data_IF_963275533308
#
_entry.id   IF_963275533308
#
_cell.length_a   1.000
_cell.length_b   1.000
_cell.length_c   1.000
_cell.angle_alpha   90.00
_cell.angle_beta   90.00
_cell.angle_gamma   90.00
#
_symmetry.space_group_name_H-M   'P 1'
#
loop_
_entity.id
_entity.type
_entity.pdbx_description
1 polymer ?
#
# COMPACT_ATOMS: atom_id res chain seq x y z
N UNK A 1 38.47 -37.22 61.78
CA UNK A 1 38.77 -35.71 60.89
C UNK A 1 38.60 -35.97 59.56
N UNK A 2 37.42 -35.69 59.21
CA UNK A 2 37.02 -35.75 57.45
C UNK A 2 38.44 -35.27 56.67
N UNK A 3 38.97 -35.83 56.01
CA UNK A 3 40.58 -35.53 55.37
C UNK A 3 40.00 -34.94 54.22
N UNK A 4 40.75 -33.74 53.63
CA UNK A 4 40.18 -32.54 52.34
C UNK A 4 41.47 -33.55 51.63
N UNK A 5 41.15 -34.33 50.55
CA UNK A 5 41.93 -34.83 49.47
C UNK A 5 42.71 -33.27 48.76
N UNK A 6 44.09 -32.83 48.22
CA UNK A 6 44.29 -31.98 47.30
C UNK A 6 43.59 -31.57 46.21
N UNK A 7 43.44 -32.58 45.65
CA UNK A 7 42.09 -32.83 44.41
C UNK A 7 40.56 -32.14 44.50
N UNK A 8 40.26 -32.04 45.96
CA UNK A 8 38.93 -31.61 45.90
C UNK A 8 39.16 -29.63 46.19
N UNK A 9 40.54 -29.67 47.00
CA UNK A 9 40.54 -28.40 47.16
C UNK A 9 41.14 -27.32 45.95
N UNK A 10 41.79 -28.27 44.71
CA UNK A 10 41.87 -27.83 43.35
C UNK A 10 40.53 -27.88 42.34
N UNK A 11 39.56 -28.64 42.64
CA UNK A 11 38.21 -28.49 42.08
C UNK A 11 37.49 -27.10 42.29
N UNK A 12 37.42 -27.10 43.88
CA UNK A 12 37.01 -25.75 44.74
C UNK A 12 37.27 -24.41 43.79
N UNK A 13 38.99 -24.28 43.81
CA UNK A 13 39.87 -23.21 43.48
C UNK A 13 39.41 -23.03 41.93
N UNK A 14 39.04 -24.18 40.73
CA UNK A 14 38.17 -24.29 39.79
C UNK A 14 36.86 -23.90 39.72
N UNK A 15 36.12 -24.11 40.41
CA UNK A 15 34.13 -23.90 40.24
C UNK A 15 34.65 -22.35 41.16
N UNK A 16 35.19 -21.87 41.95
CA UNK A 16 35.51 -19.87 42.41
C UNK A 16 35.79 -19.49 41.35
N UNK A 17 36.56 -20.10 40.69
CA UNK A 17 37.08 -19.28 39.36
C UNK A 17 36.07 -19.01 37.97
N UNK A 18 35.95 -20.47 37.85
CA UNK A 18 34.08 -20.14 37.16
C UNK A 18 32.94 -19.38 37.79
N UNK A 19 32.68 -19.38 38.52
CA UNK A 19 31.77 -18.56 39.48
C UNK A 19 32.38 -17.31 38.63
N UNK A 20 33.57 -16.91 39.19
CA UNK A 20 33.92 -15.73 38.65
C UNK A 20 33.72 -14.90 37.62
N UNK A 21 33.98 -15.65 36.70
CA UNK A 21 33.88 -15.31 35.27
C UNK A 21 32.61 -15.29 34.65
N UNK A 22 31.62 -16.01 35.48
CA UNK A 22 30.85 -16.04 34.85
C UNK A 22 29.68 -14.93 35.58
N UNK A 23 30.07 -14.62 36.81
CA UNK A 23 29.95 -13.52 37.26
C UNK A 23 30.36 -11.92 36.51
N UNK A 24 31.13 -11.82 36.15
CA UNK A 24 31.94 -10.87 35.02
C UNK A 24 31.13 -10.89 34.15
N UNK A 25 30.61 -11.77 33.16
CA UNK A 25 30.24 -12.11 32.03
C UNK A 25 28.62 -11.70 31.89
N UNK A 26 27.88 -12.19 33.70
CA UNK A 26 26.58 -11.30 33.51
C UNK A 26 26.85 -9.64 33.95
N UNK A 27 27.47 -9.38 34.56
CA UNK A 27 27.80 -7.82 34.83
C UNK A 27 27.98 -7.26 33.74
N UNK A 28 28.76 -7.66 32.42
CA UNK A 28 28.74 -7.15 30.86
C UNK A 28 27.69 -7.16 30.16
N UNK A 29 26.78 -8.45 30.11
CA UNK A 29 25.67 -8.75 29.91
C UNK A 29 24.71 -7.83 30.26
N UNK A 30 24.42 -7.38 31.80
CA UNK A 30 23.77 -6.41 32.26
C UNK A 30 23.83 -4.72 31.91
N UNK A 31 25.00 -4.35 31.80
CA UNK A 31 25.58 -3.69 31.34
C UNK A 31 25.68 -3.35 29.82
N UNK A 32 25.62 -3.85 29.05
CA UNK A 32 25.02 -3.89 27.52
C UNK A 32 23.67 -3.33 27.24
N UNK A 33 22.53 -4.45 28.12
CA UNK A 33 21.20 -4.62 28.26
C UNK A 33 20.99 -2.89 28.99
N UNK A 34 21.23 -2.35 29.81
CA UNK A 34 21.14 -1.30 30.33
C UNK A 34 21.42 -0.05 29.39
N UNK A 35 22.65 -0.01 28.51
CA UNK A 35 23.10 0.64 27.30
C UNK A 35 21.59 0.52 26.58
N UNK A 36 21.67 -0.47 25.86
CA UNK A 36 20.55 -0.61 24.54
C UNK A 36 19.35 -0.15 25.06
N UNK A 37 18.56 -0.26 26.40
CA UNK A 37 17.81 0.14 27.05
C UNK A 37 17.72 1.69 27.01
N UNK A 38 18.58 2.27 27.74
CA UNK A 38 18.86 3.36 27.94
C UNK A 38 18.88 4.23 26.30
N UNK A 39 19.58 3.87 25.72
CA UNK A 39 19.67 4.36 23.86
C UNK A 39 18.10 4.10 22.97
N UNK A 40 17.26 3.04 23.72
CA UNK A 40 15.44 2.89 23.05
C UNK A 40 14.99 3.86 23.47
N UNK A 41 15.08 4.16 25.24
CA UNK A 41 14.10 5.60 25.06
C UNK A 41 14.60 6.13 25.12
N UNK A 42 15.95 6.77 24.47
CA UNK A 42 16.20 8.15 24.17
C UNK A 42 15.51 8.36 22.40
N UNK A 43 15.82 7.24 22.08
CA UNK A 43 15.01 7.29 20.57
C UNK A 43 14.04 6.89 20.42
N UNK A 44 12.95 6.68 21.36
CA UNK A 44 11.50 6.54 21.40
C UNK A 44 11.24 7.96 21.99
N UNK A 45 11.82 8.83 22.74
CA UNK A 45 11.50 10.09 23.29
C UNK A 45 11.66 11.02 21.91
N UNK A 46 12.91 10.80 21.72
CA UNK A 46 12.95 12.06 20.23
C UNK A 46 12.06 11.73 18.96
N UNK A 47 11.78 10.34 18.59
CA UNK A 47 10.82 9.72 17.67
C UNK A 47 9.83 10.43 18.04
N UNK A 48 8.81 10.23 19.40
CA UNK A 48 7.78 10.67 19.56
C UNK A 48 7.47 12.45 19.84
N UNK A 49 8.88 13.07 20.01
CA UNK A 49 8.93 14.80 19.51
C UNK A 49 8.62 14.82 18.13
N UNK A 50 9.59 14.13 17.21
CA UNK A 50 9.27 14.41 15.66
C UNK A 50 8.43 14.11 15.43
N UNK A 51 7.57 13.17 15.51
CA UNK A 51 6.08 12.72 15.22
C UNK A 51 5.10 13.92 15.50
N UNK A 52 5.23 14.20 16.89
CA UNK A 52 4.94 15.19 17.74
C UNK A 52 4.25 16.61 16.95
N UNK A 53 5.93 16.89 16.48
CA UNK A 53 5.74 18.92 15.77
C UNK A 53 5.90 18.39 13.90
N UNK A 54 5.48 16.68 13.85
CA UNK A 54 5.11 16.76 12.27
C UNK A 54 3.97 17.21 11.90
N UNK A 55 2.55 16.46 13.11
CA UNK A 55 1.59 16.21 13.23
C UNK A 55 1.18 18.10 13.05
N UNK A 56 1.72 18.82 14.18
CA UNK A 56 1.70 20.59 14.40
C UNK A 56 1.57 21.13 13.06
N UNK A 57 2.54 20.44 12.46
CA UNK A 57 3.07 21.45 11.23
C UNK A 57 2.08 21.16 10.05
N UNK A 58 1.65 20.29 10.30
CA UNK A 58 0.94 19.10 9.14
C UNK A 58 -0.51 19.81 9.66
N UNK A 59 -1.29 19.85 10.42
CA UNK A 59 -2.04 20.60 11.39
C UNK A 59 -2.34 21.95 11.24
N UNK A 60 -0.96 22.78 11.34
CA UNK A 60 -1.04 24.27 10.92
C UNK A 60 -1.10 24.51 9.30
N UNK A 61 -0.58 23.95 8.75
CA UNK A 61 -0.48 23.82 7.22
C UNK A 61 -2.03 23.99 6.28
N UNK A 62 -2.77 22.65 6.93
CA UNK A 62 -4.45 22.51 6.96
C UNK A 62 -5.22 23.75 7.31
N UNK A 63 -5.10 24.47 8.12
CA UNK A 63 -5.94 25.33 8.60
C UNK A 63 -5.62 26.28 8.26
N UNK A 64 -4.26 26.83 8.30
CA UNK A 64 -3.87 27.77 7.28
C UNK A 64 -4.41 28.13 5.81
N UNK A 65 -4.17 26.81 5.04
CA UNK A 65 -4.74 26.50 3.89
C UNK A 65 -6.13 26.72 3.45
N UNK A 66 -7.02 25.86 4.30
CA UNK A 66 -8.50 25.89 4.20
C UNK A 66 -8.93 27.57 4.64
N UNK A 67 -8.17 27.94 5.72
CA UNK A 67 -8.54 29.80 5.73
C UNK A 67 -8.74 30.69 4.72
N UNK A 68 -7.09 30.21 3.97
CA UNK A 68 -6.44 31.23 2.98
C UNK A 68 -7.54 30.63 1.87
N UNK A 69 -8.39 29.71 1.41
CA UNK A 69 -9.20 29.28 0.62
C UNK A 69 -10.55 29.87 0.48
N UNK A 70 -10.72 30.71 1.47
CA UNK A 70 -12.18 31.34 1.86
C UNK A 70 -12.25 32.95 1.78
N UNK A 71 -11.44 33.21 1.13
CA UNK A 71 -11.21 34.53 0.89
C UNK A 71 -11.59 35.07 -0.80
N UNK A 72 -11.31 34.08 -1.83
CA UNK A 72 -12.17 34.48 -3.29
C UNK A 72 -13.54 33.66 -3.39
N UNK A 73 -14.40 34.45 -3.05
CA UNK A 73 -15.87 34.10 -3.07
C UNK A 73 -16.56 33.66 -2.42
N UNK A 74 -17.28 34.52 -1.07
CA UNK A 74 -17.70 34.07 0.00
C UNK A 74 -19.19 35.36 -0.79
N UNK A 75 -19.68 35.35 -1.82
CA UNK A 75 -21.28 35.18 -1.67
C UNK A 75 -21.99 34.30 -2.15
N UNK A 76 -22.35 33.42 -1.17
CA UNK A 76 -23.38 32.65 -0.59
C UNK A 76 -23.48 32.16 0.41
N UNK A 77 -24.07 33.50 1.56
CA UNK A 77 -24.06 33.12 2.90
C UNK A 77 -25.78 32.29 2.46
N UNK A 78 -25.43 30.41 2.56
CA UNK A 78 -26.31 29.89 3.50
C UNK A 78 -25.87 28.50 4.63
N UNK A 79 -26.45 28.83 5.47
CA UNK A 79 -26.25 28.59 6.52
C UNK A 79 -25.99 26.90 6.70
N UNK A 80 -24.96 26.04 6.53
CA UNK A 80 -25.46 24.53 6.39
C UNK A 80 -25.86 24.46 7.78
N UNK A 81 -26.69 24.80 7.74
CA UNK A 81 -28.13 23.70 8.53
C UNK A 81 -28.35 22.49 8.35
N UNK A 82 -27.91 21.55 7.65
CA UNK A 82 -28.42 20.68 7.11
C UNK A 82 -29.58 20.09 7.99
N UNK A 83 -30.56 20.59 7.18
CA UNK A 83 -31.99 19.74 7.70
C UNK A 83 -31.91 18.35 7.34
N UNK A 84 -32.09 17.58 8.54
CA UNK A 84 -31.93 15.89 8.04
C UNK A 84 -32.64 15.44 6.47
N UNK A 85 -33.58 16.22 5.95
CA UNK A 85 -34.23 16.06 4.80
C UNK A 85 -33.42 16.63 3.51
N UNK A 86 -32.54 17.21 3.79
CA UNK A 86 -31.22 17.43 2.84
C UNK A 86 -30.29 15.94 2.42
N UNK A 87 -29.89 15.85 3.21
CA UNK A 87 -28.86 14.74 3.86
C UNK A 87 -29.81 13.40 3.65
N UNK A 88 -30.61 13.13 3.40
CA UNK A 88 -31.71 12.09 2.80
C UNK A 88 -31.59 12.08 1.05
N UNK A 89 -31.71 13.19 0.34
CA UNK A 89 -31.84 13.85 -0.49
C UNK A 89 -30.27 13.46 -1.18
N UNK A 90 -29.27 13.73 0.03
CA UNK A 90 -28.20 13.92 -0.77
C UNK A 90 -27.82 12.18 -0.97
N UNK A 91 -28.16 12.10 0.26
CA UNK A 91 -27.92 9.95 0.18
C UNK A 91 -28.76 9.35 -0.83
N UNK A 92 -29.74 10.00 -1.54
CA UNK A 92 -30.59 9.16 -2.44
C UNK A 92 -30.09 9.38 -3.75
N UNK A 93 -29.73 11.02 -4.26
CA UNK A 93 -28.52 11.15 -4.84
C UNK A 93 -27.27 10.35 -5.35
N UNK A 94 -26.87 10.25 -4.07
CA UNK A 94 -25.19 8.81 -4.25
C UNK A 94 -25.73 7.90 -4.78
N UNK A 95 -26.68 7.29 -4.20
CA UNK A 95 -27.36 5.95 -3.89
C UNK A 95 -27.98 5.77 -5.89
N UNK A 96 -28.63 6.68 -6.07
CA UNK A 96 -28.72 6.70 -7.58
C UNK A 96 -27.38 6.90 -8.62
N UNK A 97 -26.33 7.57 -8.30
CA UNK A 97 -25.30 7.79 -8.66
C UNK A 97 -24.86 6.77 -8.88
N UNK A 98 -24.69 5.46 -8.06
CA UNK A 98 -23.97 4.49 -7.61
C UNK A 98 -24.45 3.18 -8.29
N UNK A 99 -26.06 3.45 -8.67
CA UNK A 99 -26.55 2.28 -9.30
C UNK A 99 -26.68 2.81 -10.89
N UNK A 100 -26.57 3.82 -11.26
CA UNK A 100 -26.54 4.16 -12.58
C UNK A 100 -24.89 3.73 -12.93
N UNK A 101 -23.90 3.92 -12.11
CA UNK A 101 -22.44 3.23 -12.45
C UNK A 101 -22.65 1.85 -12.44
N UNK A 102 -23.21 1.37 -11.82
CA UNK A 102 -23.17 -0.45 -11.63
C UNK A 102 -23.92 -0.11 -12.85
N UNK A 103 -25.35 0.40 -13.17
CA UNK A 103 -25.93 -0.06 -14.89
C UNK A 103 -25.18 -0.48 -15.70
N UNK A 104 -24.77 0.89 -15.66
CA UNK A 104 -23.37 1.53 -17.01
C UNK A 104 -22.30 0.14 -17.23
N UNK A 105 -21.62 -0.12 -15.50
CA UNK A 105 -21.11 -1.25 -15.58
C UNK A 105 -21.09 -2.90 -16.33
N UNK A 106 -22.33 -2.86 -16.00
CA UNK A 106 -22.90 -4.16 -16.32
C UNK A 106 -23.09 -4.05 -18.41
N UNK A 107 -24.11 -2.70 -18.99
CA UNK A 107 -23.83 -2.66 -19.93
C UNK A 107 -22.55 -2.54 -20.92
N UNK A 108 -21.16 -2.10 -19.72
CA UNK A 108 -20.25 -2.38 -20.99
C UNK A 108 -19.19 -3.85 -20.60
N UNK A 109 -19.71 -4.53 -19.69
CA UNK A 109 -19.23 -6.05 -19.52
C UNK A 109 -20.19 -6.95 -20.51
N UNK A 110 -21.26 -6.25 -20.77
CA UNK A 110 -22.39 -7.17 -21.77
C UNK A 110 -21.52 -6.79 -23.28
N UNK A 111 -20.99 -5.98 -23.86
CA UNK A 111 -20.26 -5.34 -24.85
C UNK A 111 -19.53 -5.80 -24.68
N UNK A 112 -18.54 -5.58 -24.05
CA UNK A 112 -17.14 -6.71 -23.96
C UNK A 112 -17.26 -8.01 -24.03
N UNK A 113 -17.89 -9.01 -23.17
CA UNK A 113 -18.25 -10.39 -23.71
C UNK A 113 -18.86 -10.84 -25.09
N UNK A 114 -19.73 -9.53 -25.70
CA UNK A 114 -20.40 -9.95 -27.07
C UNK A 114 -19.20 -9.50 -28.11
N UNK A 115 -18.02 -8.63 -27.95
CA UNK A 115 -17.26 -8.57 -28.50
C UNK A 115 -15.63 -9.56 -28.34
N UNK A 116 -16.03 -10.49 -27.24
CA UNK A 116 -15.23 -11.62 -26.99
C UNK A 116 -15.69 -12.54 -27.75
N UNK A 117 -17.17 -12.75 -27.72
CA UNK A 117 -17.60 -14.00 -28.21
C UNK A 117 -17.66 -13.40 -29.85
N UNK A 118 -17.84 -12.81 -30.68
CA UNK A 118 -17.97 -12.30 -31.80
C UNK A 118 -16.28 -12.02 -32.37
N UNK A 119 -15.61 -12.58 -31.64
CA UNK A 119 -13.90 -12.95 -31.70
C UNK A 119 -13.28 -11.18 -32.52
N UNK A 120 -13.79 -9.92 -32.02
CA UNK A 120 -13.42 -8.61 -32.08
C UNK A 120 -12.33 -8.49 -31.77
N UNK A 121 -11.48 -7.46 -31.76
CA UNK A 121 -10.41 -7.06 -31.26
C UNK A 121 -10.67 -6.63 -30.04
N UNK A 122 -10.18 -6.86 -28.70
CA UNK A 122 -9.73 -6.75 -27.44
C UNK A 122 -8.60 -5.78 -26.82
N UNK A 123 -8.81 -4.46 -26.05
CA UNK A 123 -7.41 -4.38 -25.82
C UNK A 123 -7.13 -4.31 -24.23
N UNK A 124 -6.33 -4.74 -23.78
CA UNK A 124 -6.37 -5.05 -22.45
C UNK A 124 -4.82 -4.00 -21.82
N UNK A 125 -4.80 -3.43 -20.67
CA UNK A 125 -3.94 -2.61 -20.48
C UNK A 125 -2.97 -3.39 -19.05
N UNK A 126 -1.65 -3.62 -19.20
CA UNK A 126 -1.28 -4.65 -18.41
C UNK A 126 -0.07 -3.99 -17.86
N UNK A 127 0.38 -4.15 -16.52
CA UNK A 127 1.45 -3.76 -15.55
C UNK A 127 2.18 -4.83 -15.43
N UNK A 128 3.72 -5.41 -15.87
CA UNK A 128 4.87 -6.18 -15.57
C UNK A 128 5.44 -5.48 -13.94
N UNK A 129 5.06 -7.19 -13.46
CA UNK A 129 5.43 -7.53 -11.80
C UNK A 129 7.18 -7.80 -12.26
N UNK A 130 7.92 -7.65 -11.82
CA UNK A 130 9.95 -8.02 -11.89
C UNK A 130 9.47 -9.50 -11.16
N UNK A 131 10.35 -10.33 -11.11
CA UNK A 131 10.50 -11.88 -10.30
C UNK A 131 10.58 -12.06 -9.16
N UNK A 132 10.84 -10.56 -8.59
CA UNK A 132 10.31 -10.43 -6.83
C UNK A 132 9.20 -10.69 -5.82
N UNK A 133 9.54 -11.85 -5.09
CA UNK A 133 8.47 -12.46 -4.95
C UNK A 133 7.21 -11.77 -3.51
N UNK A 134 7.29 -10.41 -3.86
CA UNK A 134 6.68 -9.88 -2.71
C UNK A 134 5.52 -8.20 -2.59
N UNK A 135 4.92 -8.85 -4.24
CA UNK A 135 4.01 -7.21 -4.58
C UNK A 135 2.50 -8.17 -4.32
N UNK A 136 2.04 -7.58 -3.25
CA UNK A 136 0.90 -7.71 -2.41
C UNK A 136 0.11 -6.26 -2.73
N UNK A 137 0.07 -5.84 -3.60
CA UNK A 137 -0.43 -4.62 -4.46
C UNK A 137 -1.78 -4.72 -4.89
N UNK A 138 -2.47 -5.91 -4.60
CA UNK A 138 -3.86 -6.27 -5.39
C UNK A 138 -4.70 -5.06 -4.19
N UNK A 139 -4.86 -3.99 -3.83
CA UNK A 139 -5.68 -3.20 -3.17
C UNK A 139 -7.14 -3.77 -4.16
N UNK A 140 -7.85 -4.20 -3.18
CA UNK A 140 -9.52 -4.13 -3.70
C UNK A 140 -9.64 -3.42 -4.41
N UNK A 141 -9.15 -1.90 -4.45
CA UNK A 141 -9.49 -0.86 -5.43
C UNK A 141 -9.17 -1.11 -6.71
N UNK A 142 -8.85 -2.58 -7.18
CA UNK A 142 -8.42 -3.09 -8.45
C UNK A 142 -9.56 -4.18 -8.90
N UNK A 143 -10.43 -3.49 -8.98
CA UNK A 143 -11.59 -4.86 -9.30
C UNK A 143 -11.62 -5.02 -10.41
N UNK A 144 -11.03 -4.23 -11.27
CA UNK A 144 -11.46 -5.40 -12.64
C UNK A 144 -9.58 -5.86 -13.70
N UNK A 145 -8.76 -6.57 -12.77
CA UNK A 145 -7.91 -7.20 -12.59
C UNK A 145 -7.99 -8.63 -12.96
N UNK A 146 -7.55 -9.38 -14.20
CA UNK A 146 -7.45 -10.38 -14.40
C UNK A 146 -5.79 -10.81 -14.48
N UNK A 147 -5.78 -11.68 -13.75
CA UNK A 147 -4.27 -12.50 -13.44
C UNK A 147 -3.84 -13.39 -14.76
N UNK A 148 -3.15 -12.58 -16.00
CA UNK A 148 -2.85 -13.53 -16.78
C UNK A 148 -0.73 -14.32 -16.59
N UNK A 149 -0.96 -15.67 -16.34
CA UNK A 149 0.36 -16.10 -16.16
C UNK A 149 0.62 -16.25 -17.71
N UNK A 150 1.55 -15.34 -18.18
CA UNK A 150 2.23 -15.56 -19.64
C UNK A 150 3.92 -15.65 -18.25
N UNK A 151 4.76 -17.08 -18.48
CA UNK A 151 5.83 -17.34 -18.35
C UNK A 151 7.03 -16.40 -18.60
N UNK A 152 8.68 -16.38 -17.59
CA UNK A 152 8.46 -15.92 -16.10
C UNK A 152 8.13 -15.06 -15.55
N UNK A 153 7.04 -14.45 -16.10
CA UNK A 153 6.63 -13.30 -15.45
C UNK A 153 4.91 -12.87 -14.86
N UNK A 154 4.91 -12.50 -13.78
CA UNK A 154 3.46 -12.04 -13.44
C UNK A 154 2.84 -10.99 -14.47
N UNK A 155 2.38 -10.68 -15.21
CA UNK A 155 1.23 -9.60 -15.92
C UNK A 155 0.38 -9.23 -15.32
N UNK A 156 0.09 -8.21 -14.40
CA UNK A 156 -1.28 -7.77 -13.78
C UNK A 156 -2.20 -6.73 -14.98
N UNK A 157 -3.48 -7.64 -15.61
CA UNK A 157 -4.23 -6.68 -16.84
C UNK A 157 -4.99 -5.84 -15.38
N UNK A 158 -5.19 -4.34 -15.70
CA UNK A 158 -5.81 -3.73 -14.84
C UNK A 158 -6.80 -3.15 -15.63
N UNK A 159 -6.96 -3.83 -16.88
CA UNK A 159 -8.76 -3.46 -17.51
C UNK A 159 -8.72 -3.87 -18.99
N UNK A 160 -10.07 -3.96 -19.51
CA UNK A 160 -10.25 -4.64 -20.74
C UNK A 160 -10.83 -3.14 -21.44
N UNK A 161 -10.69 -3.15 -22.54
CA UNK A 161 -10.88 -2.14 -23.83
C UNK A 161 -11.69 -2.24 -24.89
N UNK A 162 -13.07 -1.35 -25.49
CA UNK A 162 -12.76 -2.06 -26.34
C UNK A 162 -12.39 -1.56 -27.67
N UNK A 163 -12.00 -0.14 -27.16
CA UNK A 163 -11.25 0.87 -28.55
C UNK A 163 -9.72 0.71 -27.92
N UNK A 164 -8.62 0.98 -28.58
CA UNK A 164 -7.73 1.35 -28.80
C UNK A 164 -6.84 2.87 -27.53
N UNK A 165 -7.97 3.90 -28.05
CA UNK A 165 -7.47 4.79 -27.58
C UNK A 165 -7.98 5.01 -25.65
N UNK A 166 -9.35 4.12 -25.48
CA UNK A 166 -9.71 4.25 -24.00
C UNK A 166 -8.44 3.34 -23.71
N UNK A 167 -7.91 2.07 -24.01
CA UNK A 167 -6.67 1.61 -23.68
C UNK A 167 -5.55 2.63 -23.13
N UNK A 168 -5.38 3.49 -24.41
CA UNK A 168 -4.14 4.46 -24.05
C UNK A 168 -4.40 5.35 -23.71
N UNK A 169 -5.45 6.16 -23.06
CA UNK A 169 -5.73 6.93 -22.25
C UNK A 169 -5.87 6.16 -20.88
N UNK A 170 -6.29 5.31 -20.59
CA UNK A 170 -6.29 4.05 -19.07
C UNK A 170 -4.50 4.06 -19.29
N UNK A 171 -3.54 3.49 -19.89
CA UNK A 171 -2.25 3.74 -19.67
C UNK A 171 -1.65 4.90 -19.03
N UNK A 172 -2.02 6.00 -20.51
CA UNK A 172 -1.48 7.21 -19.42
C UNK A 172 -1.51 7.95 -18.06
N UNK A 173 -3.12 7.16 -17.91
CA UNK A 173 -3.24 7.69 -16.50
C UNK A 173 -2.47 6.43 -15.07
N UNK A 174 -2.13 5.48 -16.00
CA UNK A 174 -1.34 4.61 -14.80
C UNK A 174 0.24 5.38 -14.71
N UNK A 175 0.78 5.40 -16.12
CA UNK A 175 1.99 5.88 -15.88
C UNK A 175 2.06 7.02 -15.29
N UNK A 176 0.87 7.94 -15.29
CA UNK A 176 1.14 9.32 -14.15
C UNK A 176 1.08 8.61 -12.91
N UNK A 177 0.64 7.80 -12.82
CA UNK A 177 0.32 7.32 -11.21
C UNK A 177 1.49 6.38 -10.63
N UNK A 178 2.61 6.24 -11.92
CA UNK A 178 4.45 5.94 -11.54
C UNK A 178 4.09 4.35 -11.79
N UNK A 179 3.46 3.78 -12.67
CA UNK A 179 3.72 2.47 -13.39
C UNK A 179 3.78 2.72 -14.93
N UNK A 180 5.16 3.05 -14.77
CA UNK A 180 5.86 3.36 -16.12
C UNK A 180 6.10 2.22 -16.90
N UNK A 181 6.15 1.09 -16.46
CA UNK A 181 6.20 -0.03 -17.33
C UNK A 181 4.85 -0.88 -17.71
N UNK A 182 3.66 0.03 -17.91
CA UNK A 182 2.34 -0.05 -18.15
C UNK A 182 2.58 -0.38 -19.69
N UNK A 183 1.56 -1.16 -20.56
CA UNK A 183 1.40 -1.65 -22.17
C UNK A 183 0.39 -1.75 -22.65
N UNK A 184 -0.25 -1.69 -23.41
CA UNK A 184 -1.04 -2.16 -23.97
C UNK A 184 -1.17 -3.07 -25.00
N UNK A 185 -1.86 -4.36 -24.67
CA UNK A 185 -1.89 -5.63 -25.48
C UNK A 185 -2.96 -5.77 -25.93
N UNK A 186 -3.05 -5.91 -27.58
CA UNK A 186 -4.02 -6.41 -27.85
C UNK A 186 -4.64 -7.84 -27.74
N UNK A 187 -5.84 -8.49 -28.00
CA UNK A 187 -6.19 -10.05 -27.77
C UNK A 187 -7.46 -10.27 -28.99
N UNK A 188 -7.22 -11.37 -29.56
CA UNK A 188 -8.13 -11.64 -30.40
C UNK A 188 -8.73 -13.22 -29.69
N UNK A 189 -9.71 -13.46 -29.99
CA UNK A 189 -9.82 -15.45 -29.66
C UNK A 189 -9.46 -15.35 -28.18
N UNK A 190 -8.73 -14.73 -27.64
CA UNK A 190 -8.41 -15.26 -26.21
C UNK A 190 -6.52 -15.12 -26.00
N UNK A 191 -5.80 -15.07 -27.97
CA UNK A 191 -4.61 -14.99 -27.67
C UNK A 191 -4.55 -13.84 -28.06
N UNK A 192 -3.10 -12.92 -27.58
CA UNK A 192 -2.84 -12.16 -27.55
C UNK A 192 -2.04 -12.13 -28.90
N UNK A 193 -2.46 -11.03 -29.56
CA UNK A 193 -1.58 -10.78 -30.92
C UNK A 193 -0.46 -9.63 -30.89
N UNK A 194 -0.84 -8.35 -30.17
CA UNK A 194 0.67 -7.71 -30.80
C UNK A 194 0.45 -6.57 -29.48
N UNK A 195 1.61 -5.96 -29.19
CA UNK A 195 1.60 -4.94 -27.91
C UNK A 195 1.28 -3.58 -28.77
N UNK A 196 0.39 -2.94 -28.60
CA UNK A 196 0.41 -1.67 -29.31
C UNK A 196 1.14 -0.58 -29.08
N UNK A 197 1.26 0.77 -29.76
CA UNK A 197 1.93 1.58 -29.62
C UNK A 197 1.47 2.63 -28.32
N UNK A 198 2.17 3.19 -27.17
CA UNK A 198 1.63 4.03 -26.78
C UNK A 198 1.45 5.27 -27.07
N UNK A 199 0.94 5.46 -28.27
CA UNK A 199 0.63 6.73 -28.56
C UNK A 199 -0.64 6.43 -29.27
#
# INVERSE_FOLDING_TARGET
MPFIEESDLLELHKDIDKAQIINERLLDQIKFKNKELKRSKVQRNVLAGVTGLFLVVVLSVTSFTAGLSSSTGIDKQENLLVSIDSLDAIKSRIDNLKQQNEELSDVKEFYLAKRFLEKEKIYSVQVKSFVDNNITLASEALANTVFVKTNPFYSYSLGNFGTLQEAQSFRAQLVDLGFQDAFVASYKEGKRIQIEDPY
#
